data_IF_838161396052
#
_entry.id   IF_838161396052
#
_cell.length_a   1.000
_cell.length_b   1.000
_cell.length_c   1.000
_cell.angle_alpha   90.00
_cell.angle_beta   90.00
_cell.angle_gamma   90.00
#
_symmetry.space_group_name_H-M   'P 1'
#
loop_
_entity.id
_entity.type
_entity.pdbx_description
1 polymer ?
#
# COMPACT_ATOMS: atom_id res chain seq x y z
N UNK A 1 1.87 -24.54 -22.19
CA UNK A 1 2.21 -23.49 -21.19
C UNK A 1 3.22 -23.17 -20.75
N UNK A 2 3.90 -22.16 -20.55
CA UNK A 2 4.84 -21.49 -19.36
C UNK A 2 4.00 -22.05 -17.84
N UNK A 3 4.49 -21.63 -17.04
CA UNK A 3 3.95 -21.89 -16.34
C UNK A 3 3.47 -20.92 -15.49
N UNK A 4 2.00 -20.89 -14.96
CA UNK A 4 1.57 -19.97 -13.82
C UNK A 4 2.10 -19.79 -12.56
N UNK A 5 2.43 -18.59 -12.16
CA UNK A 5 2.79 -18.18 -10.66
C UNK A 5 2.07 -17.76 -9.84
N UNK A 6 2.21 -18.75 -8.69
CA UNK A 6 0.80 -18.38 -8.00
C UNK A 6 1.66 -18.47 -6.72
N UNK A 7 1.02 -17.38 -5.94
CA UNK A 7 1.78 -17.01 -4.36
C UNK A 7 0.69 -17.36 -3.29
N UNK A 8 1.70 -17.33 -2.48
CA UNK A 8 1.00 -17.58 -0.77
C UNK A 8 1.11 -16.38 -0.20
N UNK A 9 0.66 -16.07 0.92
CA UNK A 9 1.18 -15.26 2.28
C UNK A 9 1.03 -15.84 3.20
N UNK A 10 2.40 -16.48 4.21
CA UNK A 10 1.85 -17.47 5.23
C UNK A 10 3.37 -17.17 5.76
N UNK A 11 2.57 -15.96 7.28
CA UNK A 11 4.11 -15.70 7.99
C UNK A 11 4.85 -16.67 8.49
N UNK A 12 4.45 -17.94 9.26
CA UNK A 12 4.84 -18.44 10.04
C UNK A 12 5.05 -20.37 8.94
N UNK A 13 5.61 -20.08 7.77
CA UNK A 13 5.47 -21.14 6.93
C UNK A 13 7.15 -21.94 6.79
N UNK A 14 6.76 -23.15 7.94
CA UNK A 14 8.32 -24.00 8.33
C UNK A 14 8.31 -25.58 7.97
N UNK A 15 7.31 -25.73 7.55
CA UNK A 15 7.22 -27.27 6.29
C UNK A 15 8.68 -26.95 4.98
N UNK A 16 9.39 -28.22 5.42
CA UNK A 16 10.50 -28.59 4.48
C UNK A 16 10.42 -29.58 3.90
N UNK A 17 9.75 -30.65 3.94
CA UNK A 17 9.48 -31.77 3.16
C UNK A 17 8.37 -31.57 2.20
N UNK A 18 9.11 -32.31 0.77
CA UNK A 18 7.95 -31.70 -0.60
C UNK A 18 6.47 -32.01 -0.63
N UNK A 19 6.48 -33.32 0.20
CA UNK A 19 4.90 -33.49 0.60
C UNK A 19 4.24 -33.27 1.22
N UNK A 20 4.50 -32.43 2.55
CA UNK A 20 4.04 -31.31 3.22
C UNK A 20 3.72 -30.09 2.60
N UNK A 21 4.76 -29.46 1.77
CA UNK A 21 4.52 -28.51 0.74
C UNK A 21 2.92 -29.21 -0.07
N UNK A 22 3.35 -29.90 -0.70
CA UNK A 22 2.30 -30.00 -2.10
C UNK A 22 0.90 -30.50 -1.21
N UNK A 23 1.23 -30.69 -0.25
CA UNK A 23 -0.63 -31.34 0.81
C UNK A 23 -0.97 -29.65 1.58
N UNK A 24 0.24 -28.85 1.09
CA UNK A 24 -0.44 -27.03 1.99
C UNK A 24 -0.97 -26.78 0.90
N UNK A 25 -0.16 -26.63 -0.64
CA UNK A 25 -0.62 -25.76 -2.03
C UNK A 25 -1.88 -26.80 -2.20
N UNK A 26 -2.19 -27.85 -2.34
CA UNK A 26 -3.64 -28.64 -2.11
C UNK A 26 -4.77 -28.02 -1.49
N UNK A 27 -4.64 -28.21 0.04
CA UNK A 27 -5.71 -27.72 0.42
C UNK A 27 -5.78 -26.17 0.86
N UNK A 28 -4.34 -25.41 0.33
CA UNK A 28 -5.21 -23.86 -0.07
C UNK A 28 -5.12 -22.96 -1.27
N UNK A 29 -5.61 -23.98 -2.04
CA UNK A 29 -5.13 -23.38 -3.35
C UNK A 29 -6.11 -21.98 -3.61
N UNK A 30 -6.90 -22.15 -3.41
CA UNK A 30 -8.42 -21.13 -3.68
C UNK A 30 -8.12 -19.79 -2.85
N UNK A 31 -6.64 -19.59 -2.02
CA UNK A 31 -5.96 -19.00 -1.39
C UNK A 31 -4.69 -18.04 -2.18
N UNK A 32 -4.52 -18.73 -2.92
CA UNK A 32 -3.64 -18.33 -3.52
C UNK A 32 -3.72 -17.46 -4.81
N UNK A 33 -2.55 -16.47 -4.79
CA UNK A 33 -2.92 -14.79 -5.96
C UNK A 33 -2.16 -15.39 -7.09
N UNK A 34 -2.65 -15.27 -8.08
CA UNK A 34 -1.61 -15.44 -9.32
C UNK A 34 -0.88 -14.04 -9.94
N UNK A 35 0.68 -14.36 -9.69
CA UNK A 35 1.51 -12.96 -9.52
C UNK A 35 1.65 -12.98 -10.93
N UNK A 36 1.92 -14.18 -12.08
CA UNK A 36 2.27 -14.26 -13.38
C UNK A 36 1.27 -15.41 -13.90
N UNK A 37 0.78 -14.71 -14.88
CA UNK A 37 -0.49 -15.80 -15.98
C UNK A 37 -1.48 -15.03 -16.01
N UNK A 38 -2.60 -13.65 -15.25
CA UNK A 38 -3.79 -13.67 -15.11
C UNK A 38 -3.90 -13.53 -16.94
N UNK A 39 -3.40 -13.21 -18.18
CA UNK A 39 -4.13 -13.20 -18.93
C UNK A 39 -3.91 -14.68 -19.74
N UNK A 40 -3.61 -15.55 -19.25
CA UNK A 40 -3.17 -16.71 -19.82
C UNK A 40 -3.95 -17.72 -19.17
N UNK A 41 -5.14 -17.41 -17.79
CA UNK A 41 -5.90 -17.74 -17.46
C UNK A 41 -7.08 -17.32 -17.77
N UNK A 42 -7.36 -15.94 -17.95
CA UNK A 42 -8.20 -15.73 -18.93
C UNK A 42 -8.36 -16.24 -20.44
N UNK A 43 -7.56 -16.53 -20.93
CA UNK A 43 -7.56 -16.91 -22.23
C UNK A 43 -8.13 -18.97 -22.11
N UNK A 44 -7.41 -19.29 -21.34
CA UNK A 44 -7.97 -20.89 -20.82
C UNK A 44 -9.15 -20.78 -20.15
N UNK A 45 -9.91 -19.86 -19.47
CA UNK A 45 -10.74 -20.00 -18.99
C UNK A 45 -12.23 -19.34 -20.35
N UNK A 46 -11.98 -18.57 -21.17
CA UNK A 46 -12.01 -18.38 -22.46
C UNK A 46 -12.38 -19.63 -23.33
N UNK A 47 -11.52 -20.40 -23.31
CA UNK A 47 -11.24 -21.51 -24.25
C UNK A 47 -11.66 -22.74 -24.09
N UNK A 48 -12.05 -22.95 -22.73
CA UNK A 48 -12.70 -24.02 -22.22
C UNK A 48 -13.78 -24.47 -22.61
N UNK A 49 -14.61 -23.50 -23.38
CA UNK A 49 -15.90 -23.71 -23.82
C UNK A 49 -15.87 -24.10 -25.24
N UNK A 50 -14.52 -24.03 -25.79
CA UNK A 50 -14.28 -24.58 -27.34
C UNK A 50 -14.09 -26.22 -26.96
N UNK A 51 -15.33 -26.72 -28.40
CA UNK A 51 -14.62 -28.37 -28.23
C UNK A 51 -13.32 -28.99 -28.30
N UNK A 52 -12.59 -28.47 -28.54
CA UNK A 52 -10.97 -28.89 -29.30
C UNK A 52 -10.19 -28.26 -27.55
N UNK A 53 -10.84 -27.86 -26.79
CA UNK A 53 -10.07 -27.43 -25.38
C UNK A 53 -10.09 -28.80 -24.78
N UNK A 54 -8.87 -29.57 -24.81
CA UNK A 54 -7.99 -30.35 -23.49
C UNK A 54 -7.67 -30.56 -22.37
N UNK A 55 -9.12 -30.62 -21.41
CA UNK A 55 -9.17 -30.30 -20.10
C UNK A 55 -7.77 -30.88 -19.41
N UNK A 56 -7.88 -32.38 -20.05
CA UNK A 56 -6.63 -33.37 -19.25
C UNK A 56 -5.37 -32.94 -19.52
N UNK A 57 -4.96 -32.13 -20.09
CA UNK A 57 -3.68 -31.18 -19.92
C UNK A 57 -3.01 -30.83 -18.55
N UNK A 58 -1.91 -31.16 -18.21
CA UNK A 58 -1.62 -30.58 -16.72
C UNK A 58 -1.15 -29.30 -16.35
N UNK A 59 -1.39 -28.40 -16.03
CA UNK A 59 -0.82 -26.90 -15.78
C UNK A 59 0.20 -27.37 -15.16
N UNK A 60 1.10 -26.31 -15.56
CA UNK A 60 2.50 -26.12 -14.51
C UNK A 60 2.34 -24.93 -13.80
N UNK A 61 2.72 -25.40 -12.42
CA UNK A 61 2.12 -23.91 -11.44
C UNK A 61 3.91 -23.77 -11.10
N UNK A 62 4.35 -22.76 -10.83
CA UNK A 62 5.53 -22.04 -9.97
C UNK A 62 4.78 -21.34 -8.60
N UNK A 63 5.52 -21.64 -7.97
CA UNK A 63 4.42 -21.85 -6.75
C UNK A 63 5.65 -21.09 -5.49
N UNK A 64 5.33 -19.58 -5.28
CA UNK A 64 5.80 -18.61 -4.14
C UNK A 64 5.37 -18.81 -2.61
N UNK A 65 6.28 -19.13 -1.65
CA UNK A 65 5.35 -19.01 -0.28
C UNK A 65 6.18 -17.43 0.38
N UNK A 66 5.22 -16.80 0.64
CA UNK A 66 6.27 -15.57 1.15
C UNK A 66 5.77 -15.54 2.65
N UNK A 67 6.44 -14.71 3.70
CA UNK A 67 5.76 -14.50 5.44
C UNK A 67 5.02 -13.25 4.93
N UNK A 68 5.27 -12.25 4.13
CA UNK A 68 4.67 -11.01 3.99
C UNK A 68 4.47 -10.43 2.69
N UNK A 69 3.48 -9.86 1.91
CA UNK A 69 3.14 -9.32 0.83
C UNK A 69 4.30 -8.26 0.13
N UNK A 70 4.38 -7.45 1.74
CA UNK A 70 5.78 -6.79 1.34
C UNK A 70 7.42 -7.38 0.56
N UNK A 71 7.41 -8.81 1.02
CA UNK A 71 8.66 -9.50 0.64
C UNK A 71 8.32 -10.25 -0.53
N UNK A 72 7.02 -10.51 -0.79
CA UNK A 72 6.39 -11.06 -2.27
C UNK A 72 6.50 -9.83 -3.64
N UNK A 73 6.30 -8.79 -3.25
CA UNK A 73 6.39 -7.33 -3.73
C UNK A 73 8.33 -7.01 -4.01
N UNK A 74 8.69 -6.84 -3.29
CA UNK A 74 9.91 -7.18 -3.36
C UNK A 74 10.41 -8.09 -4.33
N UNK A 75 10.45 -9.56 -4.49
CA UNK A 75 10.36 -10.38 -4.84
C UNK A 75 10.07 -10.27 -6.12
N UNK A 76 8.69 -10.16 -6.86
CA UNK A 76 8.14 -9.17 -7.94
C UNK A 76 8.94 -8.12 -8.63
N UNK A 77 9.25 -7.25 -7.96
CA UNK A 77 10.41 -6.15 -8.33
C UNK A 77 11.25 -5.88 -9.02
N UNK A 78 12.25 -7.49 -8.22
CA UNK A 78 13.56 -7.70 -8.78
C UNK A 78 13.73 -8.54 -9.67
N UNK A 79 12.81 -9.58 -9.44
CA UNK A 79 12.62 -10.78 -10.67
C UNK A 79 12.30 -10.10 -12.14
N UNK A 80 11.82 -8.97 -12.00
CA UNK A 80 10.72 -8.78 -14.02
C UNK A 80 12.10 -7.67 -14.55
N UNK A 81 13.53 -7.62 -13.34
CA UNK A 81 14.75 -6.86 -14.31
C UNK A 81 15.15 -7.99 -15.60
N UNK A 82 14.29 -7.77 -16.74
CA UNK A 82 15.11 -7.84 -17.39
C UNK A 82 14.25 -8.51 -18.97
N UNK A 83 12.46 -8.57 -19.10
CA UNK A 83 11.45 -8.53 -19.90
C UNK A 83 10.91 -6.96 -19.72
N UNK A 84 10.15 -6.94 -20.83
CA UNK A 84 9.68 -5.48 -21.14
C UNK A 84 8.49 -5.65 -19.72
N UNK A 85 8.70 -4.86 -18.89
CA UNK A 85 7.97 -5.72 -17.51
C UNK A 85 7.06 -4.00 -17.07
N UNK A 86 5.76 -4.63 -16.51
CA UNK A 86 5.19 -3.84 -15.56
C UNK A 86 5.64 -3.06 -15.05
N UNK A 87 5.31 -1.84 -14.98
CA UNK A 87 5.86 -0.51 -14.23
C UNK A 87 5.80 -1.41 -12.65
N UNK A 88 6.81 -0.56 -11.71
CA UNK A 88 6.28 -0.80 -10.24
C UNK A 88 5.19 -0.32 -9.95
N UNK A 89 4.92 0.49 -10.34
CA UNK A 89 3.51 1.27 -10.22
C UNK A 89 2.23 0.36 -10.09
N UNK A 90 2.17 -0.51 -11.40
CA UNK A 90 1.12 -1.11 -11.89
C UNK A 90 1.54 -2.28 -11.12
N UNK A 91 2.06 -3.32 -10.78
CA UNK A 91 2.56 -3.99 -9.84
C UNK A 91 2.00 -3.68 -8.98
N UNK A 92 1.91 -2.70 -7.52
CA UNK A 92 1.50 -2.31 -6.59
C UNK A 92 0.08 -2.11 -7.07
N UNK A 93 -0.29 -1.62 -7.64
CA UNK A 93 -1.77 -1.54 -7.61
C UNK A 93 -2.11 -2.97 -8.12
N UNK A 94 -1.79 -3.83 -8.81
CA UNK A 94 -2.35 -4.87 -8.74
C UNK A 94 -2.25 -5.83 -7.60
N UNK A 95 -0.95 -5.81 -6.88
CA UNK A 95 -1.06 -5.86 -5.46
C UNK A 95 -1.80 -5.68 -4.50
N UNK A 96 -2.00 -4.25 -4.34
CA UNK A 96 -3.26 -3.66 -3.99
C UNK A 96 -4.80 -4.13 -3.94
N UNK A 97 -5.01 -4.55 -5.34
CA UNK A 97 -6.26 -5.05 -5.98
C UNK A 97 -6.02 -6.29 -4.99
N UNK A 98 -5.37 -7.31 -5.54
CA UNK A 98 -5.29 -8.78 -5.29
C UNK A 98 -4.75 -9.18 -3.97
N UNK A 99 -4.31 -8.87 -3.32
CA UNK A 99 -3.32 -9.44 -2.62
C UNK A 99 -3.86 -8.64 -1.28
N UNK A 100 -4.27 -7.18 -0.76
CA UNK A 100 -4.61 -6.93 0.39
C UNK A 100 -5.84 -7.65 0.18
N UNK A 101 -6.52 -8.54 1.10
CA UNK A 101 -7.74 -8.75 1.51
C UNK A 101 -8.34 -7.87 2.74
N UNK A 102 -9.08 -6.84 2.06
CA UNK A 102 -9.65 -5.63 2.81
C UNK A 102 -10.88 -6.34 3.69
N UNK A 103 -11.24 -7.76 4.10
CA UNK A 103 -12.61 -8.18 4.43
C UNK A 103 -11.62 -8.50 6.17
N UNK A 104 -10.58 -8.65 6.26
CA UNK A 104 -9.83 -8.99 7.37
C UNK A 104 -9.95 -7.42 8.17
N UNK A 105 -10.30 -6.42 7.57
CA UNK A 105 -10.16 -4.94 8.11
C UNK A 105 -11.32 -4.43 7.89
N UNK A 106 -11.71 -3.86 8.74
CA UNK A 106 -13.63 -3.30 8.88
C UNK A 106 -13.21 -1.45 8.51
N UNK A 107 -12.56 -1.77 6.69
CA UNK A 107 -12.42 -0.40 6.15
C UNK A 107 -13.16 -0.46 4.68
N UNK A 108 -14.49 0.30 4.43
CA UNK A 108 -14.65 -0.25 2.79
C UNK A 108 -13.79 0.65 1.86
N UNK A 109 -13.56 -0.30 0.96
CA UNK A 109 -12.66 0.46 -0.14
C UNK A 109 -13.34 0.23 -1.42
N UNK A 110 -13.15 1.14 -1.94
CA UNK A 110 -13.98 1.59 -3.53
C UNK A 110 -12.49 1.67 -4.77
N UNK A 111 -13.27 1.07 -5.62
CA UNK A 111 -12.07 1.30 -6.72
C UNK A 111 -13.17 2.35 -7.36
N UNK A 112 -12.13 2.69 -8.50
CA UNK A 112 -12.45 4.00 -9.27
C UNK A 112 -13.74 3.56 -9.98
N UNK A 113 -13.83 2.37 -11.02
CA UNK A 113 -15.05 2.14 -11.48
C UNK A 113 -16.04 2.14 -10.73
N UNK A 114 -15.97 1.76 -9.34
CA UNK A 114 -17.24 1.33 -8.62
C UNK A 114 -17.93 2.69 -7.88
N UNK A 115 -16.82 3.60 -7.46
CA UNK A 115 -17.25 4.84 -7.24
C UNK A 115 -17.70 6.09 -8.79
N UNK A 116 -17.68 5.59 -9.84
CA UNK A 116 -18.30 6.16 -11.02
C UNK A 116 -19.85 6.07 -10.90
N UNK A 117 -19.84 4.34 -10.79
CA UNK A 117 -21.59 4.06 -10.27
C UNK A 117 -22.23 4.29 -9.31
N UNK A 118 -21.43 4.66 -7.93
CA UNK A 118 -22.40 4.57 -6.42
C UNK A 118 -20.96 5.43 -5.63
N UNK A 119 -20.70 6.14 -5.20
CA UNK A 119 -19.79 6.30 -4.09
C UNK A 119 -20.76 5.97 -2.60
N UNK A 120 -19.78 5.12 -1.98
CA UNK A 120 -20.45 4.95 -0.32
C UNK A 120 -19.73 5.47 0.45
N UNK A 121 -20.42 6.18 1.37
CA UNK A 121 -20.54 6.87 2.14
C UNK A 121 -19.61 6.89 3.62
N UNK A 122 -18.12 7.10 3.16
CA UNK A 122 -16.93 6.86 4.43
C UNK A 122 -16.05 5.99 3.66
N UNK A 123 -16.04 5.60 2.11
CA UNK A 123 -15.33 4.34 1.74
C UNK A 123 -13.78 4.97 1.65
N UNK A 124 -12.59 4.58 1.32
CA UNK A 124 -11.60 4.48 1.15
C UNK A 124 -11.60 4.62 -0.87
N UNK A 125 -10.66 5.09 -1.34
CA UNK A 125 -10.34 5.08 -2.61
C UNK A 125 -9.18 4.20 -2.68
N UNK A 126 -9.14 3.26 -3.87
CA UNK A 126 -8.32 2.04 -3.49
C UNK A 126 -6.84 2.30 -4.56
N UNK A 127 -7.15 4.07 -5.01
CA UNK A 127 -6.04 4.50 -6.11
C UNK A 127 -4.99 4.96 -4.85
N UNK A 128 -5.94 5.87 -4.08
CA UNK A 128 -5.33 6.41 -2.90
C UNK A 128 -4.19 5.32 -1.98
N UNK A 129 -5.10 3.92 -1.82
CA UNK A 129 -4.30 3.37 -0.79
C UNK A 129 -3.28 2.93 -1.64
N UNK A 130 -3.28 2.55 -3.41
CA UNK A 130 -2.04 1.88 -3.72
C UNK A 130 -0.84 2.70 -3.93
N UNK A 131 -1.73 3.91 -3.93
CA UNK A 131 -0.27 5.00 -3.66
C UNK A 131 0.63 5.39 -2.10
N UNK A 132 -0.26 5.33 -1.12
CA UNK A 132 -0.05 5.13 0.03
C UNK A 132 0.92 3.92 -0.10
N UNK A 133 0.51 2.77 0.12
CA UNK A 133 1.23 1.63 -0.30
C UNK A 133 2.84 1.86 -0.90
N UNK A 134 2.91 2.55 -2.08
CA UNK A 134 3.90 3.06 -2.92
C UNK A 134 4.76 3.72 -2.33
N UNK A 135 4.27 4.57 -1.31
CA UNK A 135 4.47 5.68 -0.23
C UNK A 135 5.55 5.09 0.75
N UNK A 136 4.92 4.18 1.56
CA UNK A 136 5.47 3.21 2.47
C UNK A 136 6.35 2.55 2.00
N UNK A 137 6.47 1.74 0.80
CA UNK A 137 7.28 0.77 0.89
C UNK A 137 8.96 1.72 0.32
N UNK A 138 8.33 2.73 -0.65
CA UNK A 138 9.80 3.28 -0.93
C UNK A 138 10.18 4.59 0.52
N UNK A 139 9.18 4.54 1.23
CA UNK A 139 9.66 6.01 2.42
C UNK A 139 9.56 7.18 1.87
N UNK A 140 8.80 7.16 0.49
CA UNK A 140 8.63 8.71 0.56
C UNK A 140 7.40 9.43 -0.44
N UNK A 141 7.06 10.23 0.09
CA UNK A 141 6.06 10.45 -0.41
C UNK A 141 5.85 11.36 -2.01
N UNK A 142 6.81 11.34 -2.52
CA UNK A 142 7.15 12.27 -3.95
C UNK A 142 7.19 11.00 -4.83
N UNK A 143 6.58 9.66 -5.50
CA UNK A 143 6.48 9.12 -6.16
C UNK A 143 5.98 9.16 -7.42
N UNK A 144 5.16 10.49 -7.51
CA UNK A 144 4.20 10.74 -8.72
C UNK A 144 5.13 12.24 -9.04
N UNK A 145 6.24 12.19 -8.91
CA UNK A 145 6.99 13.72 -9.96
C UNK A 145 6.84 13.83 -11.59
N UNK A 146 5.71 14.42 -11.68
CA UNK A 146 5.35 14.37 -13.43
C UNK A 146 6.51 14.96 -14.36
N UNK A 147 7.50 15.90 -13.79
CA UNK A 147 9.01 16.18 -14.05
C UNK A 147 10.02 15.04 -14.90
N UNK A 148 9.91 13.76 -14.38
CA UNK A 148 10.73 12.71 -14.49
C UNK A 148 9.83 11.94 -15.11
N UNK A 149 10.79 11.30 -16.26
CA UNK A 149 10.15 10.51 -17.15
C UNK A 149 9.91 9.02 -17.00
N UNK A 150 8.63 8.84 -17.06
CA UNK A 150 8.02 7.32 -16.39
C UNK A 150 9.14 6.27 -16.08
N UNK A 151 10.15 6.44 -17.07
CA UNK A 151 10.70 5.37 -16.80
C UNK A 151 11.96 5.04 -15.54
N UNK A 152 12.51 6.51 -16.10
CA UNK A 152 13.48 7.03 -14.60
C UNK A 152 12.97 6.61 -13.69
N UNK A 153 11.65 7.42 -13.24
CA UNK A 153 11.18 7.39 -11.96
C UNK A 153 10.57 5.47 -11.47
N UNK A 154 10.70 5.09 -12.27
CA UNK A 154 10.02 3.27 -11.89
C UNK A 154 11.67 3.21 -11.71
N UNK A 155 12.91 3.07 -12.07
CA UNK A 155 14.06 2.74 -12.12
C UNK A 155 14.19 3.48 -10.47
N UNK A 156 14.06 4.61 -9.99
CA UNK A 156 14.40 5.09 -8.87
C UNK A 156 13.12 4.05 -8.12
N UNK A 157 12.43 4.09 -7.96
CA UNK A 157 11.24 3.22 -6.86
C UNK A 157 11.45 2.07 -6.84
N UNK A 158 12.38 1.40 -8.25
CA UNK A 158 13.00 0.13 -7.98
C UNK A 158 14.01 0.30 -6.77
N UNK A 159 14.82 0.82 -7.13
CA UNK A 159 16.22 1.46 -6.19
C UNK A 159 16.26 2.01 -4.64
N UNK A 160 14.67 2.45 -4.60
CA UNK A 160 14.67 2.49 -2.78
C UNK A 160 13.93 1.92 -2.95
N UNK A 161 13.23 0.84 -3.62
CA UNK A 161 12.78 -0.63 -2.73
C UNK A 161 13.36 -1.22 -2.56
N UNK A 162 15.23 -1.59 -3.23
CA UNK A 162 15.79 -2.20 -2.93
C UNK A 162 16.98 -1.85 -1.99
N UNK A 163 17.12 -0.49 -1.72
CA UNK A 163 18.04 -0.18 -0.35
C UNK A 163 16.76 0.13 1.04
N UNK A 164 15.72 -0.55 0.58
CA UNK A 164 14.80 -0.18 1.77
C UNK A 164 14.32 -1.72 2.13
N UNK A 165 15.35 -2.83 2.17
CA UNK A 165 14.55 -4.11 1.78
C UNK A 165 14.00 -4.64 2.90
N UNK A 166 13.04 -5.24 3.07
CA UNK A 166 11.84 -5.82 4.42
C UNK A 166 13.03 -6.60 5.31
N UNK A 167 12.78 -6.23 6.49
CA UNK A 167 13.84 -6.86 7.96
C UNK A 167 12.52 -7.59 8.11
N UNK A 168 12.90 -8.36 9.05
CA UNK A 168 12.15 -9.20 10.22
C UNK A 168 11.25 -8.06 11.27
N UNK A 169 11.63 -7.21 11.41
CA UNK A 169 11.28 -5.76 12.23
C UNK A 169 10.53 -5.19 12.17
N UNK A 170 10.59 -5.08 10.77
CA UNK A 170 10.15 -4.24 10.06
C UNK A 170 8.44 -3.96 10.32
N UNK A 171 7.69 -3.12 10.39
CA UNK A 171 6.44 -3.14 10.45
C UNK A 171 5.81 -3.01 8.89
N UNK A 172 4.61 -4.15 8.55
CA UNK A 172 3.95 -4.57 7.76
C UNK A 172 3.21 -3.66 7.42
N UNK A 173 2.94 -3.67 5.81
CA UNK A 173 1.44 -2.25 5.40
C UNK A 173 0.63 -2.90 5.73
N UNK A 174 -0.21 -4.21 5.87
CA UNK A 174 -1.31 -4.65 6.64
C UNK A 174 -1.53 -4.15 8.14
N UNK A 175 -0.31 -4.01 9.03
CA UNK A 175 -0.24 -3.56 10.36
C UNK A 175 -0.54 -1.78 10.25
N UNK A 176 0.08 -1.06 9.57
CA UNK A 176 -0.68 0.46 8.94
C UNK A 176 -1.81 0.12 8.63
N UNK A 177 -2.67 -0.61 7.73
CA UNK A 177 -3.76 -0.31 7.24
C UNK A 177 -5.10 -0.97 8.91
N UNK A 178 -4.74 -1.69 9.85
CA UNK A 178 -5.18 -2.05 10.71
C UNK A 178 -5.11 -0.60 12.06
N UNK A 179 -4.27 0.12 11.53
CA UNK A 179 -3.98 1.63 12.12
C UNK A 179 -4.77 2.16 11.82
N UNK A 180 -5.02 2.43 10.62
CA UNK A 180 -6.27 3.46 9.89
C UNK A 180 -7.44 2.96 10.32
N UNK A 181 -7.93 2.00 10.31
CA UNK A 181 -9.09 1.22 10.80
C UNK A 181 -9.34 1.62 12.15
N UNK A 182 -8.36 1.43 12.96
CA UNK A 182 -8.68 2.09 14.38
C UNK A 182 -8.82 3.54 14.66
N UNK A 183 -8.13 4.29 14.14
CA UNK A 183 -8.28 5.76 13.93
C UNK A 183 -9.20 6.36 13.38
N UNK A 184 -9.62 5.68 12.51
CA UNK A 184 -11.19 5.54 11.42
C UNK A 184 -12.38 5.49 12.30
N UNK A 185 -12.28 5.09 13.54
CA UNK A 185 -13.47 5.12 14.69
C UNK A 185 -13.74 6.40 14.74
N UNK A 186 -12.95 7.31 15.07
CA UNK A 186 -13.15 8.96 15.10
C UNK A 186 -13.44 9.39 13.40
N UNK A 187 -14.35 10.21 13.33
CA UNK A 187 -15.11 10.86 11.99
C UNK A 187 -14.08 11.99 11.17
N UNK A 188 -13.90 12.64 11.96
CA UNK A 188 -12.38 13.72 11.69
C UNK A 188 -11.20 13.48 11.43
N UNK A 189 -10.83 12.12 11.98
CA UNK A 189 -9.86 11.04 11.68
C UNK A 189 -9.68 10.84 10.17
N UNK A 190 -10.97 9.61 10.27
CA UNK A 190 -11.53 9.03 8.91
C UNK A 190 -11.49 10.01 7.83
N UNK A 191 -12.12 11.50 8.21
CA UNK A 191 -11.65 12.19 6.70
C UNK A 191 -10.78 12.68 6.53
N UNK A 192 -9.65 13.04 7.23
CA UNK A 192 -8.75 13.26 7.05
C UNK A 192 -7.70 12.03 6.38
N UNK A 193 -7.51 11.13 7.22
CA UNK A 193 -6.92 9.97 6.39
C UNK A 193 -7.78 9.44 4.59
N UNK A 194 -8.99 9.65 4.46
CA UNK A 194 -9.26 9.59 3.28
C UNK A 194 -8.80 10.57 2.65
N UNK A 195 -7.88 11.56 2.38
CA UNK A 195 -7.58 12.48 1.65
C UNK A 195 -6.32 12.06 1.53
N UNK A 196 -5.94 11.62 -0.03
CA UNK A 196 -4.41 10.93 -0.43
C UNK A 196 -3.04 11.42 -0.32
N UNK A 197 -3.47 12.64 0.25
CA UNK A 197 -2.16 13.39 0.24
C UNK A 197 -2.03 13.30 2.18
N UNK A 198 -2.90 13.07 2.81
CA UNK A 198 -2.52 12.96 3.82
C UNK A 198 -2.30 11.31 4.60
N UNK A 199 -2.92 10.64 3.74
CA UNK A 199 -2.90 9.09 3.52
C UNK A 199 -1.58 8.50 2.83
N UNK A 200 -0.95 9.17 2.29
CA UNK A 200 0.08 8.96 2.12
C UNK A 200 1.38 9.13 2.83
N UNK A 201 1.24 10.50 3.53
CA UNK A 201 2.23 11.02 4.28
C UNK A 201 2.09 10.27 5.58
N UNK A 202 0.40 10.11 6.05
CA UNK A 202 0.68 9.10 7.48
C UNK A 202 1.28 7.98 7.22
N UNK A 203 0.92 7.39 5.83
CA UNK A 203 1.66 5.75 5.52
C UNK A 203 3.21 6.09 5.65
N UNK A 204 3.97 6.86 5.37
CA UNK A 204 5.61 7.64 5.12
C UNK A 204 5.82 7.47 6.74
N UNK A 205 5.03 8.31 7.19
CA UNK A 205 5.17 8.55 8.34
C UNK A 205 5.50 7.64 9.74
N UNK A 206 4.27 7.06 9.49
CA UNK A 206 4.23 6.44 10.73
C UNK A 206 5.00 4.95 10.88
N UNK A 207 5.95 4.72 10.04
CA UNK A 207 7.00 3.99 10.14
C UNK A 207 8.14 3.66 11.28
N UNK A 208 8.14 5.68 11.92
CA UNK A 208 8.86 6.05 13.16
C UNK A 208 7.97 6.17 14.32
N UNK A 209 6.84 6.57 14.15
CA UNK A 209 5.77 6.51 15.46
C UNK A 209 4.97 5.53 15.67
N UNK A 210 5.16 4.41 15.27
CA UNK A 210 3.78 3.36 14.99
C UNK A 210 3.77 2.80 16.92
N UNK A 211 4.92 3.05 17.24
CA UNK A 211 4.98 2.39 18.94
C UNK A 211 3.81 3.67 19.77
N UNK A 212 3.93 4.61 19.35
CA UNK A 212 3.41 5.88 19.99
C UNK A 212 1.95 6.12 19.39
N UNK A 213 2.05 6.02 17.92
CA UNK A 213 0.57 6.13 17.91
C UNK A 213 -0.57 4.84 17.76
N UNK A 214 -0.43 3.80 18.20
CA UNK A 214 -0.61 2.31 18.69
C UNK A 214 -1.41 2.69 19.96
N UNK A 215 -0.64 3.50 20.95
CA UNK A 215 -0.91 3.80 22.48
C UNK A 215 -1.88 5.09 22.72
N UNK A 216 -2.18 5.27 21.57
CA UNK A 216 -3.52 6.23 21.81
C UNK A 216 -4.92 6.40 21.23
N UNK A 217 -5.76 6.84 22.05
CA UNK A 217 -7.41 6.83 21.41
C UNK A 217 -7.48 7.41 20.30
N UNK A 218 -8.55 6.78 19.50
CA UNK A 218 -8.99 7.50 18.40
C UNK A 218 -9.35 9.23 18.39
N UNK A 219 -9.70 9.58 19.74
CA UNK A 219 -10.28 10.70 19.76
C UNK A 219 -8.58 11.94 20.42
N UNK A 220 -7.63 11.38 20.93
CA UNK A 220 -6.60 11.80 21.01
C UNK A 220 -5.74 12.43 19.66
N UNK A 221 -5.82 11.50 19.22
CA UNK A 221 -5.01 11.46 17.63
C UNK A 221 -5.84 12.52 16.82
N UNK A 222 -7.49 12.39 17.05
CA UNK A 222 -8.23 13.63 16.02
C UNK A 222 -8.12 14.95 16.45
N UNK A 223 -7.81 15.32 18.25
CA UNK A 223 -7.42 16.06 18.12
C UNK A 223 -6.27 17.14 18.17
N UNK A 224 -5.20 15.60 17.84
CA UNK A 224 -4.25 16.36 16.90
C UNK A 224 -4.17 16.75 15.36
N UNK A 225 -5.10 15.83 14.71
CA UNK A 225 -5.40 16.30 13.38
C UNK A 225 -5.96 17.48 13.53
N UNK A 226 -7.01 17.75 14.23
CA UNK A 226 -7.56 19.53 13.83
C UNK A 226 -6.56 20.25 13.99
N UNK A 227 -5.74 20.17 15.04
CA UNK A 227 -4.49 20.86 15.41
C UNK A 227 -3.61 21.14 13.82
N UNK A 228 -3.30 19.58 13.30
CA UNK A 228 -2.65 20.11 12.20
C UNK A 228 -3.38 20.25 11.22
N UNK A 229 -5.03 20.67 10.82
CA UNK A 229 -5.74 21.45 9.80
C UNK A 229 -5.71 22.99 10.26
N UNK A 230 -5.34 22.95 11.38
CA UNK A 230 -5.48 24.53 11.40
C UNK A 230 -3.89 25.72 11.25
N UNK A 231 -3.11 24.64 11.73
CA UNK A 231 -1.40 25.07 11.10
C UNK A 231 -1.38 24.92 9.87
N UNK A 232 -1.60 23.97 9.14
CA UNK A 232 -1.71 23.48 7.55
C UNK A 232 -2.67 24.97 6.94
N UNK A 233 -4.19 25.42 7.05
CA UNK A 233 -4.64 26.72 6.52
C UNK A 233 -4.00 27.56 6.84
N UNK A 234 -2.76 27.75 7.99
CA UNK A 234 -1.74 28.97 7.43
C UNK A 234 -1.38 29.07 6.74
N UNK A 235 -0.63 27.95 6.09
CA UNK A 235 0.08 28.12 4.76
C UNK A 235 -0.73 29.30 3.58
N UNK A 236 0.02 29.65 3.18
CA UNK A 236 -0.22 30.70 1.92
C UNK A 236 -0.59 29.63 0.63
N UNK A 237 -1.74 29.28 0.02
CA UNK A 237 -1.77 28.22 -1.02
C UNK A 237 -1.45 29.29 -2.31
N UNK A 238 -0.88 30.59 -2.36
CA UNK A 238 -0.81 31.36 -3.58
C UNK A 238 0.81 31.40 -4.00
N UNK A 239 1.30 30.80 -3.62
CA UNK A 239 2.58 30.66 -3.45
C UNK A 239 3.52 29.26 -3.67
N UNK A 240 2.46 27.76 -3.08
CA UNK A 240 3.04 26.94 -3.23
C UNK A 240 2.17 25.47 -3.76
N UNK A 241 3.02 24.51 -4.20
CA UNK A 241 2.61 23.37 -4.37
C UNK A 241 1.20 22.69 -3.35
N UNK A 242 0.18 23.12 -2.91
CA UNK A 242 -0.31 22.50 -1.54
C UNK A 242 -0.56 20.85 -1.49
N UNK A 243 -0.26 20.48 -2.22
CA UNK A 243 -0.54 18.97 -2.62
C UNK A 243 0.55 18.20 -2.23
N UNK A 244 1.68 18.67 -2.85
CA UNK A 244 3.23 18.42 -2.34
C UNK A 244 3.61 18.55 -0.89
N UNK A 245 3.39 19.92 -0.24
CA UNK A 245 3.51 20.62 0.88
C UNK A 245 2.61 19.51 1.78
N UNK A 246 0.81 19.09 1.61
CA UNK A 246 0.62 18.46 2.46
C UNK A 246 1.02 16.95 2.67
N UNK A 247 1.54 16.41 1.89
CA UNK A 247 2.04 15.04 1.70
C UNK A 247 3.33 15.39 2.90
N UNK A 248 3.98 16.40 2.57
CA UNK A 248 5.60 16.37 3.29
C UNK A 248 5.31 16.92 4.58
N UNK A 249 4.50 17.82 4.99
CA UNK A 249 3.67 17.54 6.56
C UNK A 249 2.82 16.89 7.08
N UNK A 250 2.36 16.44 6.29
CA UNK A 250 1.38 15.06 6.93
C UNK A 250 2.60 14.38 7.47
N UNK A 251 3.85 13.82 6.86
CA UNK A 251 4.75 12.88 6.58
C UNK A 251 5.58 13.42 8.07
N UNK A 252 5.89 15.08 7.84
CA UNK A 252 6.60 15.36 9.13
C UNK A 252 6.17 15.31 10.67
N UNK A 253 4.83 15.47 10.55
CA UNK A 253 3.89 15.36 11.72
C UNK A 253 3.18 13.88 12.13
N UNK A 254 3.29 13.31 11.38
CA UNK A 254 3.14 11.81 12.06
C UNK A 254 4.41 11.43 12.28
N UNK A 255 5.92 11.11 11.41
CA UNK A 255 6.89 10.68 12.03
C UNK A 255 7.52 11.14 13.39
N UNK A 256 7.07 12.58 13.62
CA UNK A 256 7.67 13.49 14.81
C UNK A 256 6.32 13.51 15.70
N UNK A 257 5.23 11.99 15.79
CA UNK A 257 4.01 12.67 16.50
C UNK A 257 3.73 12.73 18.14
N UNK A 258 5.14 11.86 18.34
CA UNK A 258 5.02 12.30 19.81
C UNK A 258 5.51 14.05 20.53
N UNK A 259 6.25 14.23 19.49
CA UNK A 259 6.60 15.75 19.92
C UNK A 259 5.41 16.58 19.49
N UNK A 260 5.41 16.53 18.43
CA UNK A 260 4.07 17.36 17.74
C UNK A 260 3.00 17.49 18.14
N UNK A 261 2.37 16.28 18.77
CA UNK A 261 0.95 16.35 19.20
C UNK A 261 1.02 17.14 20.73
N UNK A 262 2.27 17.47 21.06
CA UNK A 262 2.21 18.36 22.16
C UNK A 262 2.01 19.63 21.95
N UNK A 263 2.39 20.40 20.93
CA UNK A 263 2.81 21.56 20.03
C UNK A 263 1.13 22.76 20.50
N UNK A 264 1.38 23.79 20.88
CA UNK A 264 0.37 24.62 20.35
C UNK A 264 0.07 25.11 19.26
N UNK A 265 -1.13 25.78 19.14
CA UNK A 265 -1.48 26.40 17.31
C UNK A 265 -0.01 27.03 17.01
N UNK A 266 0.48 28.09 17.89
CA UNK A 266 1.36 28.85 17.32
C UNK A 266 2.53 28.46 16.91
N UNK A 267 2.87 26.84 18.07
CA UNK A 267 4.54 26.36 17.62
C UNK A 267 4.47 25.81 16.42
N UNK A 268 3.04 24.57 16.18
CA UNK A 268 2.76 24.07 15.05
C UNK A 268 2.71 24.88 13.54
N UNK A 269 2.61 25.98 13.81
CA UNK A 269 2.25 26.77 12.65
C UNK A 269 3.73 27.59 12.03
N UNK A 270 4.69 27.94 13.26
CA UNK A 270 6.12 28.13 13.14
C UNK A 270 6.70 26.92 12.44
N UNK A 271 6.56 25.52 12.91
CA UNK A 271 6.98 24.42 12.46
C UNK A 271 7.14 24.65 10.95
N UNK A 272 5.47 24.54 10.85
CA UNK A 272 5.33 24.18 9.47
C UNK A 272 5.83 25.55 8.15
N UNK A 273 5.73 26.58 8.69
CA UNK A 273 6.39 27.33 7.95
C UNK A 273 7.68 27.49 7.63
N UNK A 274 8.55 26.53 8.62
CA UNK A 274 9.91 26.91 8.29
C UNK A 274 10.41 25.44 7.27
N UNK A 275 9.34 24.17 7.28
CA UNK A 275 9.32 23.41 6.69
C UNK A 275 9.36 23.80 5.60
N UNK A 276 8.35 24.68 4.93
CA UNK A 276 7.55 25.15 3.58
C UNK A 276 8.19 26.88 2.82
N UNK A 277 9.04 27.45 3.76
CA UNK A 277 9.99 28.43 4.00
C UNK A 277 11.20 28.14 2.07
#
# INVERSE_FOLDING_TARGET
MPPLTIAFVEPNFDKKEEEEIAEYIENNINEGYVLDGIQRLSTLNRAKDDERFDDSQPLYLNVIISPSEDKLLYRMITLNNGQKPMTPRHQIEILTQELFDFSDVNIDVQTEKEREKTIVKGSFDLGDLSKAYLAFLTGSVNNDNNKIIGEKMDQIIVGRIMDKQPTEEDIDFKQVIKQIEILSKNDSTKKWLKVGNNLIGFSVGIKSSFDFITNITPDEFAESIDLFEVAFKSINPSKVNLGKFRRELSKNFIENYAELSSFDEMELVEHFMELTS
#
